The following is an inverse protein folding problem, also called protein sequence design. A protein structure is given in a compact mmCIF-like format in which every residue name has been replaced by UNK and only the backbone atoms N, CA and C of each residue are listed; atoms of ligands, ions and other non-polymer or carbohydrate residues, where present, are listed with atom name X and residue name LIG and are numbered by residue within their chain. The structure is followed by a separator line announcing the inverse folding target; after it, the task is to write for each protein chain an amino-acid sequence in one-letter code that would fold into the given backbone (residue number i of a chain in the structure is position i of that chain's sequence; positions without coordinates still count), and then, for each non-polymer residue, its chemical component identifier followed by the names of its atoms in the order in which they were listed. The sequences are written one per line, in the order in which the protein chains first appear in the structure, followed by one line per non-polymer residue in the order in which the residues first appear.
data_IF_817215596861
#
_entry.id   IF_817215596861
#
_cell.length_a   1.000
_cell.length_b   1.000
_cell.length_c   1.000
_cell.angle_alpha   90.00
_cell.angle_beta   90.00
_cell.angle_gamma   90.00
#
_symmetry.space_group_name_H-M   'P 1'
#
loop_
_entity.id
_entity.type
_entity.pdbx_description
1 polymer ?
#
# COMPACT_ATOMS: atom_id res chain seq x y z
N UNK A 1 -0.63 21.27 3.82
CA UNK A 1 0.01 21.48 3.13
C UNK A 1 0.99 22.66 2.84
N UNK A 2 2.31 23.31 3.02
CA UNK A 2 2.61 24.10 2.54
C UNK A 2 3.10 25.06 1.62
N UNK A 3 2.85 25.70 1.08
CA UNK A 3 2.92 26.26 0.00
C UNK A 3 4.58 26.57 -0.88
N UNK A 4 5.07 26.75 -0.16
CA UNK A 4 6.88 27.45 0.20
C UNK A 4 7.44 26.06 0.07
N UNK A 5 7.08 25.07 0.58
CA UNK A 5 7.37 23.30 0.15
C UNK A 5 7.05 23.26 -1.70
N UNK A 6 5.79 23.37 -2.05
CA UNK A 6 5.57 22.89 -3.46
C UNK A 6 5.91 23.51 -4.27
N UNK A 7 6.36 24.87 -4.46
CA UNK A 7 6.92 25.86 -4.79
C UNK A 7 8.40 25.21 -4.83
N UNK A 8 8.74 25.37 -4.10
CA UNK A 8 10.67 24.65 -3.90
C UNK A 8 10.56 23.44 -4.48
N UNK A 9 9.85 22.92 -4.55
CA UNK A 9 10.00 21.26 -5.08
C UNK A 9 9.75 21.73 -7.05
N UNK A 10 8.70 22.41 -7.31
CA UNK A 10 8.78 22.71 -8.69
C UNK A 10 9.77 23.81 -9.42
N UNK A 11 10.32 24.40 -8.26
CA UNK A 11 11.34 25.05 -8.75
C UNK A 11 12.68 24.60 -8.96
N UNK A 12 12.91 23.39 -8.44
CA UNK A 12 14.01 22.27 -8.61
C UNK A 12 13.65 21.49 -9.41
N UNK A 13 12.86 21.12 -10.30
CA UNK A 13 12.49 20.73 -11.62
C UNK A 13 12.76 21.34 -12.93
N UNK A 14 13.58 20.28 -13.82
CA UNK A 14 13.91 20.99 -15.20
C UNK A 14 12.29 21.10 -16.20
N UNK A 15 12.84 21.24 -16.89
CA UNK A 15 11.31 22.05 -17.78
C UNK A 15 10.87 20.71 -18.71
N UNK A 16 11.89 19.47 -18.85
CA UNK A 16 11.00 18.29 -19.13
C UNK A 16 10.36 17.48 -18.08
N UNK A 17 10.67 17.27 -16.86
CA UNK A 17 9.97 16.79 -15.77
C UNK A 17 9.07 17.79 -15.60
N UNK A 18 8.87 18.96 -15.44
CA UNK A 18 7.68 19.54 -15.62
C UNK A 18 6.61 19.33 -16.46
N UNK A 19 7.29 18.86 -17.57
CA UNK A 19 6.26 18.63 -18.31
C UNK A 19 5.61 17.03 -18.27
N UNK A 20 6.34 16.38 -17.72
CA UNK A 20 6.06 15.22 -17.50
C UNK A 20 5.32 14.70 -16.71
N UNK A 21 5.52 15.76 -15.08
CA UNK A 21 4.65 15.65 -13.99
C UNK A 21 3.50 16.67 -14.50
N UNK A 22 2.87 17.39 -14.95
CA UNK A 22 1.89 17.71 -15.75
C UNK A 22 1.12 16.81 -15.85
N UNK A 23 1.04 16.03 -16.57
CA UNK A 23 0.75 14.92 -17.57
C UNK A 23 0.80 13.62 -16.85
N UNK A 24 1.13 13.23 -15.90
CA UNK A 24 1.15 11.88 -14.96
C UNK A 24 0.47 12.46 -13.79
N UNK A 25 0.91 13.35 -12.85
CA UNK A 25 1.22 13.61 -11.65
C UNK A 25 0.53 14.31 -10.61
N UNK A 26 -0.19 15.50 -11.68
CA UNK A 26 -1.21 16.91 -11.11
C UNK A 26 -2.55 15.94 -10.84
N UNK A 27 -2.98 14.97 -11.24
CA UNK A 27 -4.16 14.25 -10.31
C UNK A 27 -4.28 13.96 -8.68
N UNK A 28 -3.13 14.20 -8.06
CA UNK A 28 -3.08 13.81 -6.62
C UNK A 28 -2.99 14.78 -6.29
N UNK A 29 -3.02 16.28 -6.57
CA UNK A 29 -2.71 17.69 -6.16
C UNK A 29 -3.62 18.43 -5.86
N UNK A 30 -3.42 19.00 -4.61
CA UNK A 30 -4.83 19.75 -3.87
C UNK A 30 -4.61 21.26 -5.19
N UNK A 31 -6.31 21.61 -5.10
CA UNK A 31 -6.65 23.05 -6.16
C UNK A 31 -5.12 24.33 -5.57
N UNK A 32 -4.77 24.31 -4.44
CA UNK A 32 -3.75 25.59 -3.92
C UNK A 32 -2.37 24.78 -4.83
N UNK A 33 -1.98 23.29 -4.41
CA UNK A 33 -0.51 23.18 -5.27
C UNK A 33 -1.00 23.18 -6.76
N UNK A 34 -1.94 23.04 -7.32
CA UNK A 34 -2.16 22.71 -8.68
C UNK A 34 -2.10 24.10 -9.29
N UNK A 35 -2.57 25.66 -8.58
CA UNK A 35 -2.24 26.46 -9.61
C UNK A 35 -0.86 27.29 -8.89
N UNK A 36 0.33 26.53 -7.95
CA UNK A 36 1.31 26.73 -8.50
C UNK A 36 2.26 26.17 -9.06
N UNK A 37 2.19 24.92 -9.61
CA UNK A 37 2.30 24.45 -10.88
C UNK A 37 1.76 25.56 -11.68
N UNK A 38 0.35 25.58 -12.41
CA UNK A 38 0.15 26.74 -13.24
C UNK A 38 1.11 28.20 -13.57
N UNK A 39 1.52 28.69 -11.96
CA UNK A 39 2.08 29.93 -12.17
C UNK A 39 3.52 29.40 -12.32
N UNK A 40 4.14 28.34 -11.84
CA UNK A 40 5.26 28.03 -12.67
C UNK A 40 5.53 27.50 -14.13
N UNK A 41 4.43 27.04 -14.48
CA UNK A 41 4.35 27.00 -16.31
C UNK A 41 4.58 28.05 -16.69
N UNK A 42 3.61 29.29 -16.31
CA UNK A 42 3.06 30.50 -17.05
C UNK A 42 4.81 30.99 -16.67
N UNK A 43 5.29 31.23 -15.49
CA UNK A 43 6.89 31.84 -15.63
C UNK A 43 7.70 31.08 -16.08
N UNK A 44 7.78 29.86 -16.68
CA UNK A 44 9.22 29.37 -17.28
C UNK A 44 8.45 29.53 -18.83
N UNK A 45 7.35 30.25 -19.15
CA UNK A 45 7.08 30.22 -20.74
C UNK A 45 6.50 28.70 -21.34
N UNK A 46 6.32 27.89 -20.37
CA UNK A 46 5.76 26.61 -21.72
C UNK A 46 4.61 26.44 -22.02
N UNK A 47 4.99 25.72 -22.72
CA UNK A 47 2.94 25.53 -23.72
C UNK A 47 1.91 26.08 -22.79
N UNK A 48 0.89 27.02 -22.99
CA UNK A 48 -0.42 27.91 -22.72
C UNK A 48 -1.17 26.84 -22.63
N UNK A 49 -1.20 25.35 -23.56
CA UNK A 49 -2.31 24.69 -23.42
C UNK A 49 -2.30 23.38 -21.84
N UNK A 50 -0.54 23.72 -21.25
CA UNK A 50 -1.02 22.80 -19.92
C UNK A 50 -1.63 22.98 -18.66
N UNK A 51 -1.57 24.84 -19.07
CA UNK A 51 -2.75 25.12 -17.81
C UNK A 51 -4.27 24.58 -17.98
N UNK A 52 -4.65 24.46 -19.08
CA UNK A 52 -5.63 24.16 -19.21
C UNK A 52 -6.16 22.25 -18.98
N UNK A 53 -4.79 21.88 -19.33
CA UNK A 53 -4.63 20.51 -18.46
C UNK A 53 -4.91 20.51 -17.32
N UNK A 54 -3.97 21.24 -16.63
CA UNK A 54 -4.12 21.16 -15.18
C UNK A 54 -5.99 21.81 -15.19
N UNK A 55 -6.49 22.80 -15.61
CA UNK A 55 -7.90 23.14 -15.29
C UNK A 55 -8.78 21.96 -15.30
N UNK A 56 -8.59 21.38 -16.48
CA UNK A 56 -9.49 20.08 -16.44
C UNK A 56 -9.37 18.83 -15.80
N UNK A 57 -7.79 18.79 -14.52
CA UNK A 57 -7.73 17.88 -14.14
C UNK A 57 -8.56 18.43 -12.51
N UNK A 58 -8.20 19.74 -12.40
CA UNK A 58 -8.82 20.43 -11.16
C UNK A 58 -10.26 20.40 -11.15
N UNK A 59 -11.38 20.37 -11.93
CA UNK A 59 -12.97 19.90 -12.16
C UNK A 59 -12.97 18.78 -11.41
N UNK A 60 -11.92 17.58 -11.67
CA UNK A 60 -12.30 16.18 -10.98
C UNK A 60 -11.73 16.35 -9.39
N UNK A 61 -11.24 17.16 -9.41
CA UNK A 61 -10.84 17.30 -7.61
C UNK A 61 -11.77 18.42 -6.90
N UNK A 62 -12.81 19.25 -7.60
CA UNK A 62 -13.79 19.89 -6.67
C UNK A 62 -14.82 18.66 -5.91
N UNK A 63 -14.12 18.13 -4.74
CA UNK A 63 -15.10 17.49 -4.24
C UNK A 63 -16.08 17.58 -3.68
N UNK A 64 -17.13 16.96 -4.55
CA UNK A 64 -18.34 16.94 -4.62
C UNK A 64 -18.59 16.42 -2.96
N UNK A 65 -19.17 17.04 -2.23
CA UNK A 65 -19.38 16.42 -0.87
C UNK A 65 -19.97 15.38 -0.90
N UNK A 66 -19.81 13.65 -0.57
CA UNK A 66 -20.29 12.90 -0.70
C UNK A 66 -21.40 12.77 0.48
N UNK A 67 -22.66 12.49 0.10
CA UNK A 67 -23.84 12.41 0.90
C UNK A 67 -23.39 10.93 1.81
N UNK A 68 -23.10 10.93 2.94
CA UNK A 68 -23.43 9.78 3.68
C UNK A 68 -24.51 8.89 3.48
N UNK A 69 -23.93 7.50 2.38
CA UNK A 69 -25.35 6.94 2.00
C UNK A 69 -24.51 5.41 3.21
N UNK A 70 -25.73 5.56 4.39
CA UNK A 70 -25.27 4.23 5.21
C UNK A 70 -25.20 2.81 4.20
N UNK A 71 -25.97 2.95 3.58
CA UNK A 71 -26.51 1.93 2.55
C UNK A 71 -25.50 2.06 1.26
N UNK A 72 -25.14 2.91 0.58
CA UNK A 72 -24.27 2.96 -0.31
C UNK A 72 -22.82 2.40 -0.35
N UNK A 73 -21.72 2.53 -1.15
CA UNK A 73 -20.81 2.09 -1.33
C UNK A 73 -20.04 2.80 -0.58
N UNK A 74 -19.17 2.67 0.46
CA UNK A 74 -18.08 3.57 1.13
C UNK A 74 -16.95 3.68 0.53
N UNK A 75 -16.98 3.24 -0.72
CA UNK A 75 -15.78 3.89 -1.79
C UNK A 75 -15.83 4.19 -3.00
N UNK A 76 -15.48 5.56 -3.51
CA UNK A 76 -15.42 5.29 -4.80
C UNK A 76 -15.44 4.22 -6.19
N UNK A 77 -16.00 4.41 -7.31
CA UNK A 77 -16.56 3.12 -7.69
C UNK A 77 -14.90 2.78 -8.54
N UNK A 78 -14.42 3.39 -8.72
CA UNK A 78 -12.92 3.15 -9.73
C UNK A 78 -11.72 2.62 -8.28
N UNK A 79 -12.22 3.24 -7.32
CA UNK A 79 -11.20 2.74 -6.32
C UNK A 79 -11.77 1.12 -5.92
N UNK A 80 -12.75 1.04 -5.57
CA UNK A 80 -13.24 -0.01 -5.71
C UNK A 80 -13.15 -1.35 -5.78
N UNK A 81 -13.35 -0.75 -7.44
CA UNK A 81 -12.39 -2.22 -8.78
C UNK A 81 -11.30 -2.18 -9.26
N UNK A 82 -10.75 -1.32 -8.24
CA UNK A 82 -8.91 -1.46 -8.04
C UNK A 82 -8.56 -2.22 -6.94
N UNK A 83 -9.96 -2.11 -5.84
CA UNK A 83 -9.01 -3.02 -4.34
C UNK A 83 -9.54 -4.42 -4.41
N UNK A 84 -10.72 -4.70 -5.40
CA UNK A 84 -11.02 -5.96 -6.25
C UNK A 84 -10.18 -6.64 -6.79
N UNK A 85 -9.89 -6.03 -7.61
CA UNK A 85 -8.53 -6.41 -8.77
C UNK A 85 -7.56 -6.72 -8.30
N UNK A 86 -7.04 -5.93 -7.01
CA UNK A 86 -5.54 -6.35 -6.87
C UNK A 86 -5.64 -7.65 -5.45
N UNK A 87 -7.05 -7.34 -4.95
CA UNK A 87 -7.51 -8.94 -4.31
C UNK A 87 -7.10 -10.06 -4.83
N UNK A 88 -7.45 -9.96 -6.12
CA UNK A 88 -7.76 -10.78 -7.34
C UNK A 88 -6.01 -11.23 -7.45
N UNK A 89 -5.59 -10.07 -7.65
CA UNK A 89 -3.80 -10.50 -7.73
C UNK A 89 -2.86 -11.04 -7.05
N UNK A 90 -3.68 -10.93 -5.80
CA UNK A 90 -2.87 -11.11 -4.21
C UNK A 90 -3.60 -12.89 -4.09
N UNK A 91 -4.43 -13.18 -4.55
CA UNK A 91 -5.18 -14.67 -4.78
C UNK A 91 -4.14 -15.13 -5.83
N UNK A 92 -4.12 -14.44 -7.00
CA UNK A 92 -3.23 -15.78 -7.93
C UNK A 92 -1.67 -15.77 -7.46
N UNK A 93 -1.12 -14.79 -7.05
CA UNK A 93 0.38 -14.72 -6.31
C UNK A 93 0.46 -15.19 -5.02
N UNK A 94 -0.65 -16.04 -4.52
CA UNK A 94 -0.17 -16.31 -2.91
C UNK A 94 -1.43 -17.16 -2.77
N UNK A 95 -2.33 -17.85 -3.40
CA UNK A 95 -2.92 -18.68 -3.30
C UNK A 95 -4.40 -18.94 -2.56
N UNK A 96 -5.49 -19.14 -3.67
CA UNK A 96 -7.10 -18.56 -3.26
C UNK A 96 -7.06 -20.11 -2.25
N UNK A 97 -6.94 -20.63 -1.70
CA UNK A 97 -7.20 -22.02 -0.62
C UNK A 97 -6.46 -21.03 0.54
N UNK A 98 -4.95 -20.34 0.25
CA UNK A 98 -4.49 -19.83 1.35
C UNK A 98 -5.58 -18.90 2.56
N UNK A 99 -6.38 -18.18 1.50
CA UNK A 99 -6.61 -16.74 2.28
C UNK A 99 -7.20 -17.32 3.13
N UNK A 100 -8.12 -18.21 3.30
CA UNK A 100 -9.27 -18.85 3.73
C UNK A 100 -8.55 -19.71 5.17
N UNK A 101 -7.24 -19.96 4.72
CA UNK A 101 -6.31 -20.88 6.00
C UNK A 101 -5.90 -19.86 6.87
N UNK A 102 -5.34 -18.76 6.68
CA UNK A 102 -4.60 -17.80 7.22
C UNK A 102 -5.37 -17.21 8.86
N UNK A 103 -4.33 -17.46 9.86
CA UNK A 103 -5.29 -16.74 10.62
C UNK A 103 -5.19 -15.27 10.71
N UNK A 104 -6.28 -14.88 11.31
CA UNK A 104 -6.10 -13.32 11.62
C UNK A 104 -5.31 -12.86 13.21
N UNK A 105 -4.10 -12.29 12.70
CA UNK A 105 -3.52 -11.86 14.10
C UNK A 105 -4.51 -10.97 14.96
N UNK A 106 -4.71 -10.93 16.34
CA UNK A 106 -5.13 -10.13 17.42
C UNK A 106 -3.71 -9.69 18.04
N UNK A 107 -4.09 -8.23 18.23
CA UNK A 107 -3.49 -7.24 19.42
C UNK A 107 -3.28 -7.98 20.74
N UNK A 108 -2.79 -9.38 21.11
CA UNK A 108 -3.17 -9.60 22.53
C UNK A 108 -2.05 -10.19 22.92
N UNK A 109 -1.61 -10.59 23.99
CA UNK A 109 -0.50 -11.55 24.37
C UNK A 109 -0.30 -12.98 23.89
N UNK A 110 -1.75 -13.44 23.60
CA UNK A 110 -1.48 -14.76 22.99
C UNK A 110 -0.86 -14.62 21.30
N UNK A 111 -1.32 -13.90 20.91
CA UNK A 111 -0.51 -14.08 19.40
C UNK A 111 0.34 -13.30 19.01
N UNK A 112 1.34 -11.85 20.27
CA UNK A 112 1.90 -11.32 20.58
C UNK A 112 2.61 -10.96 21.70
N UNK A 113 2.99 -12.33 22.23
CA UNK A 113 4.03 -13.13 23.49
C UNK A 113 5.02 -12.19 23.43
N UNK A 114 5.25 -10.75 23.24
CA UNK A 114 6.34 -9.84 23.22
C UNK A 114 6.18 -8.97 24.27
N UNK A 115 7.37 -8.78 25.18
CA UNK A 115 7.28 -7.36 26.24
C UNK A 115 7.76 -6.49 25.53
N UNK A 116 6.78 -5.31 25.07
CA UNK A 116 6.73 -4.26 24.43
C UNK A 116 6.96 -3.19 25.37
N UNK A 117 8.53 -3.10 25.13
CA UNK A 117 8.96 -2.11 26.30
C UNK A 117 10.15 -0.86 26.06
N UNK A 118 9.69 -0.88 24.17
CA UNK A 118 10.67 -0.24 23.27
C UNK A 118 11.74 -0.43 22.84
N UNK A 119 12.69 -1.03 23.05
CA UNK A 119 13.71 -1.97 22.92
C UNK A 119 13.50 -2.37 21.46
N UNK A 120 15.04 -2.75 20.82
CA UNK A 120 15.19 -3.03 19.97
C UNK A 120 14.41 -4.30 19.64
N UNK A 121 15.33 -5.14 20.77
CA UNK A 121 14.71 -6.53 21.00
C UNK A 121 13.04 -6.80 20.63
N UNK A 122 12.38 -5.99 21.55
CA UNK A 122 11.20 -6.29 21.06
C UNK A 122 10.71 -6.15 19.37
N UNK A 123 11.84 -5.07 18.68
CA UNK A 123 11.29 -5.16 17.52
C UNK A 123 11.55 -6.71 16.91
N UNK A 124 13.00 -7.08 17.18
CA UNK A 124 13.44 -8.28 16.72
C UNK A 124 12.59 -9.86 17.15
N UNK A 125 11.95 -9.35 18.16
CA UNK A 125 10.98 -10.83 18.65
C UNK A 125 9.84 -10.11 17.60
N UNK A 126 9.30 -8.77 17.51
CA UNK A 126 7.84 -9.35 16.67
C UNK A 126 8.27 -9.14 15.40
N UNK A 127 9.48 -9.00 14.69
CA UNK A 127 9.74 -9.16 13.68
C UNK A 127 9.42 -10.90 13.23
N UNK A 128 10.21 -11.97 14.16
CA UNK A 128 9.87 -13.10 13.89
C UNK A 128 8.69 -13.48 13.97
N UNK A 129 7.26 -12.81 14.66
CA UNK A 129 5.94 -13.13 14.75
C UNK A 129 5.30 -13.08 13.24
N UNK A 130 5.68 -11.48 13.05
CA UNK A 130 5.10 -11.25 11.65
C UNK A 130 5.54 -11.87 10.18
N UNK A 131 7.31 -12.37 9.90
CA UNK A 131 7.53 -12.65 9.27
C UNK A 131 7.48 -14.32 9.17
N UNK A 132 7.27 -14.56 10.10
CA UNK A 132 6.25 -16.19 10.02
C UNK A 132 4.96 -16.34 9.63
N UNK A 133 4.28 -15.10 10.11
CA UNK A 133 2.79 -15.04 9.60
C UNK A 133 2.95 -14.77 7.83
N UNK A 134 4.03 -13.99 7.64
CA UNK A 134 3.96 -14.04 6.20
C UNK A 134 4.68 -14.77 5.25
N UNK A 135 5.54 -15.79 5.86
CA UNK A 135 6.12 -17.48 5.06
C UNK A 135 7.31 -16.60 4.77
N UNK A 136 8.06 -15.63 5.16
CA UNK A 136 9.56 -14.97 4.98
C UNK A 136 10.02 -15.70 6.86
N UNK A 137 11.14 -16.56 6.47
CA UNK A 137 12.34 -16.82 6.89
C UNK A 137 12.72 -15.90 7.42
N UNK A 138 12.96 -15.77 9.46
CA UNK A 138 13.14 -14.35 9.96
C UNK A 138 15.06 -14.54 10.08
N UNK A 139 15.61 -15.37 9.33
CA UNK A 139 17.26 -15.30 9.39
C UNK A 139 17.36 -14.53 8.02
N UNK A 140 16.55 -14.34 7.19
CA UNK A 140 16.49 -13.92 6.42
C UNK A 140 16.39 -12.27 5.97
N UNK A 141 15.90 -12.30 7.02
CA UNK A 141 15.80 -10.62 6.99
C UNK A 141 16.98 -9.92 7.90
N UNK A 142 17.64 -8.87 7.36
CA UNK A 142 18.63 -7.87 7.90
C UNK A 142 17.72 -7.04 9.08
N UNK A 143 17.49 -6.63 9.82
CA UNK A 143 16.75 -5.56 10.87
C UNK A 143 17.72 -4.54 11.63
N UNK A 144 17.65 -3.22 10.94
CA UNK A 144 18.26 -2.51 11.64
C UNK A 144 17.52 -0.77 12.15
N UNK A 145 18.04 -0.05 12.90
CA UNK A 145 16.66 0.84 13.11
C UNK A 145 17.73 2.54 12.89
N UNK A 146 17.14 3.71 12.69
CA UNK A 146 17.43 4.59 12.43
C UNK A 146 16.74 5.69 13.27
N UNK A 147 17.40 7.12 13.35
CA UNK A 147 17.30 7.98 13.99
C UNK A 147 16.28 9.44 13.32
N UNK A 148 15.35 9.95 13.27
CA UNK A 148 14.27 10.68 12.74
C UNK A 148 15.08 11.58 11.20
N UNK A 149 16.87 11.53 12.08
CA UNK A 149 17.38 12.53 10.51
C UNK A 149 17.52 11.76 9.06
N UNK A 150 16.93 10.87 9.09
CA UNK A 150 16.96 10.05 7.78
C UNK A 150 15.74 10.16 6.82
N UNK A 151 14.56 10.71 7.08
CA UNK A 151 13.38 10.82 6.62
C UNK A 151 13.58 11.85 5.18
N UNK A 152 14.54 12.19 4.47
CA UNK A 152 14.44 13.15 3.48
C UNK A 152 14.44 12.51 2.34
N UNK A 153 14.90 11.02 2.28
CA UNK A 153 15.42 10.49 0.74
C UNK A 153 14.31 9.21 0.15
N UNK A 154 13.08 8.68 0.56
CA UNK A 154 12.62 7.63 0.20
C UNK A 154 10.60 7.85 0.13
N UNK A 155 10.34 7.03 -0.83
CA UNK A 155 9.05 6.65 -0.56
C UNK A 155 8.22 5.65 0.06
N UNK A 156 8.92 5.11 0.93
CA UNK A 156 8.35 4.46 2.24
C UNK A 156 7.76 4.67 3.49
N UNK A 157 7.01 3.65 4.12
CA UNK A 157 5.88 3.68 5.13
C UNK A 157 6.67 5.06 5.90
N UNK A 158 6.11 6.07 6.35
CA UNK A 158 7.35 7.03 7.43
C UNK A 158 8.00 6.42 8.99
N UNK A 159 7.66 4.74 9.11
CA UNK A 159 8.61 4.35 9.94
C UNK A 159 9.67 3.26 9.48
N UNK A 160 9.84 2.93 8.60
CA UNK A 160 10.10 1.59 8.31
C UNK A 160 10.37 1.78 6.54
N UNK A 161 12.24 1.26 6.34
CA UNK A 161 12.03 1.23 4.95
C UNK A 161 12.40 -0.48 4.68
N UNK A 162 12.26 -0.43 3.34
CA UNK A 162 12.80 -1.68 2.66
C UNK A 162 13.43 -1.60 1.85
N UNK A 163 14.92 -2.04 1.84
CA UNK A 163 16.34 -2.00 0.78
C UNK A 163 16.59 -2.98 -0.39
N UNK A 164 15.83 -3.91 -0.69
CA UNK A 164 15.97 -5.19 -1.26
C UNK A 164 17.07 -6.30 -0.47
N UNK A 165 17.93 -6.35 -1.25
CA UNK A 165 18.62 -7.86 -0.82
C UNK A 165 19.59 -6.96 -0.58
N UNK A 166 20.33 -7.22 0.13
CA UNK A 166 21.64 -6.41 0.31
C UNK A 166 23.14 -7.51 0.12
N UNK A 167 24.05 -6.83 0.37
CA UNK A 167 25.61 -7.79 0.29
C UNK A 167 25.66 -8.85 0.62
N UNK A 168 24.92 -9.20 1.81
CA UNK A 168 25.03 -10.33 3.06
C UNK A 168 24.43 -11.22 2.22
N UNK A 169 22.99 -11.36 1.52
CA UNK A 169 21.72 -11.96 0.48
C UNK A 169 20.82 -11.81 1.32
N UNK A 170 20.72 -11.08 2.88
CA UNK A 170 19.63 -10.63 3.37
C UNK A 170 18.71 -9.59 2.50
N UNK A 171 17.57 -9.50 3.12
CA UNK A 171 16.62 -8.97 2.59
C UNK A 171 16.77 -7.66 4.18
N UNK A 172 17.18 -6.31 3.28
CA UNK A 172 17.54 -5.38 4.55
C UNK A 172 16.04 -4.24 4.87
N UNK A 173 15.73 -3.96 6.20
CA UNK A 173 14.68 -3.51 6.65
C UNK A 173 14.68 -2.58 7.89
N UNK A 174 14.81 -1.59 7.62
CA UNK A 174 15.11 -0.50 8.42
C UNK A 174 13.81 0.26 9.44
N UNK A 175 13.59 0.75 10.53
CA UNK A 175 13.05 0.94 11.33
C UNK A 175 13.12 2.08 12.15
N UNK A 176 12.59 3.17 11.87
CA UNK A 176 12.51 4.45 12.68
C UNK A 176 12.59 4.21 14.27
N UNK A 177 13.20 4.43 14.96
CA UNK A 177 13.48 4.04 16.93
C UNK A 177 12.09 4.92 17.20
N UNK A 178 11.18 5.79 17.02
CA UNK A 178 10.23 5.80 17.14
C UNK A 178 9.09 5.36 17.19
N UNK A 179 8.73 4.31 15.97
CA UNK A 179 8.05 3.77 15.83
C UNK A 179 7.89 2.41 16.95
N UNK A 180 9.19 1.85 17.82
CA UNK A 180 9.60 1.25 18.67
C UNK A 180 8.44 1.15 20.25
N UNK A 181 8.15 2.83 20.26
CA UNK A 181 7.48 3.15 21.78
C UNK A 181 5.69 2.81 21.26
N UNK A 182 5.41 2.07 20.29
CA UNK A 182 4.25 2.21 19.40
C UNK A 182 3.81 0.75 19.10
N UNK A 183 3.13 -0.90 19.41
CA UNK A 183 3.68 -1.51 19.69
C UNK A 183 3.00 -1.68 18.26
N UNK A 184 1.70 -1.54 18.14
CA UNK A 184 0.50 -1.70 16.77
C UNK A 184 1.13 -1.08 15.56
N UNK A 185 1.59 0.03 15.71
CA UNK A 185 2.75 0.68 14.08
C UNK A 185 3.90 -0.05 13.84
N UNK A 186 5.01 -0.43 15.41
CA UNK A 186 5.54 -1.25 14.63
C UNK A 186 5.32 -2.51 14.22
N UNK A 187 4.59 -3.55 14.31
CA UNK A 187 4.12 -4.40 13.48
C UNK A 187 3.32 -4.05 12.36
N UNK A 188 2.74 -3.01 11.97
CA UNK A 188 2.33 -2.46 11.25
C UNK A 188 2.93 -2.19 10.01
N UNK A 189 4.07 -1.17 10.73
CA UNK A 189 5.45 -1.22 9.76
C UNK A 189 6.07 -2.72 9.36
N UNK A 190 6.20 -3.40 10.35
CA UNK A 190 6.95 -4.70 10.20
C UNK A 190 6.29 -5.47 8.45
N UNK A 191 4.65 -5.54 8.90
CA UNK A 191 4.06 -6.20 8.26
C UNK A 191 4.18 -5.65 6.55
N UNK A 192 4.16 -3.98 6.05
CA UNK A 192 4.17 -3.67 5.05
C UNK A 192 5.51 -4.00 4.93
N UNK A 193 6.84 -3.38 5.38
CA UNK A 193 8.14 -3.81 4.60
C UNK A 193 8.19 -5.47 4.27
N UNK A 194 7.66 -6.21 5.45
CA UNK A 194 8.01 -7.85 5.27
C UNK A 194 6.85 -7.92 3.56
N UNK A 195 5.63 -7.07 3.33
CA UNK A 195 4.81 -7.40 2.16
C UNK A 195 5.61 -7.17 0.99
N UNK A 196 6.51 -5.83 1.21
CA UNK A 196 7.41 -5.91 -0.41
C UNK A 196 8.33 -6.75 -0.05
N UNK A 197 8.88 -7.85 0.84
CA UNK A 197 9.88 -9.01 0.40
C UNK A 197 8.84 -10.38 -0.25
N UNK A 198 7.67 -10.46 -0.05
CA UNK A 198 6.13 -10.81 -0.50
C UNK A 198 6.29 -10.95 -2.08
N UNK A 199 6.25 -9.18 -2.43
CA UNK A 199 5.93 -8.99 -3.77
C UNK A 199 7.07 -8.45 -4.68
N UNK A 200 7.97 -7.71 -4.10
CA UNK A 200 9.40 -7.42 -4.72
C UNK A 200 10.34 -8.27 -4.46
N UNK A 201 10.88 -8.98 -3.25
CA UNK A 201 11.95 -9.74 -3.05
C UNK A 201 11.97 -10.96 -3.49
N UNK A 202 10.80 -11.49 -3.48
CA UNK A 202 10.50 -12.93 -4.11
C UNK A 202 10.24 -12.71 -5.95
N UNK A 203 10.09 -11.67 -6.56
CA UNK A 203 9.92 -11.31 -8.20
C UNK A 203 8.59 -11.90 -8.13
N UNK A 204 7.79 -11.46 -7.59
CA UNK A 204 5.82 -12.03 -7.99
C UNK A 204 5.31 -10.29 -8.28
N UNK A 205 6.21 -9.48 -8.51
CA UNK A 205 5.94 -8.15 -9.26
C UNK A 205 7.15 -7.58 -9.51
N UNK A 206 7.00 -6.40 -11.17
CA UNK A 206 8.35 -6.15 -11.34
C UNK A 206 8.38 -4.58 -10.93
N UNK A 207 7.37 -3.86 -10.62
CA UNK A 207 7.28 -2.23 -10.17
C UNK A 207 6.73 -2.41 -8.79
N UNK A 208 6.82 -1.42 -7.68
CA UNK A 208 6.39 -1.29 -6.61
C UNK A 208 5.32 -1.00 -6.57
N UNK A 209 4.36 -1.35 -5.70
CA UNK A 209 2.96 -0.84 -5.85
C UNK A 209 2.64 -0.95 -4.34
N UNK A 210 2.97 0.18 -3.68
CA UNK A 210 2.63 0.65 -2.05
C UNK A 210 1.66 0.11 -1.86
N UNK A 211 0.43 0.78 -2.66
CA UNK A 211 -1.29 0.35 -2.04
C UNK A 211 -1.50 -1.22 -2.04
N UNK A 212 -1.12 -1.89 -3.54
CA UNK A 212 -0.50 -3.42 -3.04
C UNK A 212 -0.23 -3.62 -1.84
N UNK A 213 1.02 -3.00 -1.93
CA UNK A 213 2.02 -3.59 -0.23
C UNK A 213 0.68 -3.73 1.03
N UNK A 214 0.21 -2.55 1.54
CA UNK A 214 -0.89 -2.54 2.02
C UNK A 214 -1.84 -3.84 2.21
N UNK A 215 -2.40 -3.71 0.85
CA UNK A 215 -3.56 -5.20 0.68
C UNK A 215 -2.72 -6.29 1.39
N UNK A 216 -1.66 -6.48 0.69
CA UNK A 216 -0.67 -7.84 1.24
C UNK A 216 -0.96 -8.27 2.56
N UNK A 217 -0.84 -7.12 3.48
CA UNK A 217 -0.91 -7.13 5.04
C UNK A 217 -2.49 -7.36 5.31
N UNK A 218 -3.42 -7.42 4.52
CA UNK A 218 -4.71 -7.86 5.15
C UNK A 218 -4.58 -9.85 4.41
N UNK A 219 -4.11 -9.62 3.41
CA UNK A 219 -4.30 -10.91 2.72
C UNK A 219 -3.55 -11.87 4.00
N UNK A 220 -2.11 -11.18 4.52
CA UNK A 220 -1.38 -12.20 5.46
C UNK A 220 -1.96 -11.97 6.75
N UNK A 221 -3.38 -11.42 7.47
CA UNK A 221 -3.73 -11.51 8.64
C UNK A 221 -3.24 -10.61 9.17
N UNK A 222 -2.74 -9.65 8.84
CA UNK A 222 -1.98 -8.28 9.48
C UNK A 222 -2.73 -6.85 9.38
N UNK A 223 -4.16 -7.19 8.55
CA UNK A 223 -4.29 -5.77 7.84
C UNK A 223 -4.88 -5.18 9.48
N UNK A 224 -5.57 -5.42 10.44
CA UNK A 224 -6.10 -4.94 11.49
C UNK A 224 -5.22 -3.54 12.26
N UNK A 225 -3.55 -4.09 11.94
CA UNK A 225 -2.40 -3.30 12.48
C UNK A 225 -2.50 -2.21 11.71
N UNK A 226 -2.41 -2.34 10.33
CA UNK A 226 -1.92 -1.27 9.01
C UNK A 226 -3.35 -0.37 8.71
N UNK A 227 -4.51 -0.84 9.00
CA UNK A 227 -5.71 0.14 8.67
C UNK A 227 -5.89 0.80 10.22
N UNK A 228 -5.47 0.28 11.48
CA UNK A 228 -5.67 1.23 12.46
C UNK A 228 -4.87 2.25 12.54
N UNK A 229 -2.98 1.89 12.24
CA UNK A 229 -2.02 2.61 12.50
C UNK A 229 -2.14 3.79 11.03
N UNK A 230 -2.92 3.26 9.83
CA UNK A 230 -2.89 4.18 9.20
C UNK A 230 -3.99 5.43 9.68
N UNK A 231 -4.95 5.54 10.67
CA UNK A 231 -6.05 6.02 11.26
C UNK A 231 -5.26 7.09 11.87
N UNK A 232 -4.48 6.70 13.04
CA UNK A 232 -4.05 7.50 14.14
C UNK A 232 -2.65 8.39 12.98
N UNK A 233 -1.93 7.82 11.86
CA UNK A 233 -1.46 8.62 11.69
C UNK A 233 -1.99 9.77 10.38
N UNK A 234 -3.44 9.37 10.50
CA UNK A 234 -3.98 10.80 9.96
C UNK A 234 -4.70 11.51 10.65
N UNK A 235 -5.17 11.02 12.52
CA UNK A 235 -5.07 12.11 13.04
C UNK A 235 -4.13 13.10 13.48
N UNK A 236 -2.75 12.88 13.62
CA UNK A 236 -1.80 13.36 13.91
C UNK A 236 -1.16 14.55 12.67
N UNK A 237 -1.36 13.67 11.27
CA UNK A 237 -1.26 14.40 10.41
C UNK A 237 -2.31 15.94 10.14
N UNK A 238 -3.35 15.82 10.80
CA UNK A 238 -4.35 17.06 11.14
C UNK A 238 -3.71 17.90 12.00
N UNK A 239 -2.65 17.51 12.52
CA UNK A 239 -2.11 18.71 14.10
C UNK A 239 -0.27 19.08 13.86
N UNK A 240 -0.03 18.93 12.81
CA UNK A 240 1.10 19.28 11.45
C UNK A 240 1.39 18.39 10.39
N UNK A 241 2.13 18.96 9.80
CA UNK A 241 2.18 18.96 8.19
C UNK A 241 2.86 18.00 7.75
N UNK A 242 2.44 16.55 8.12
CA UNK A 242 3.08 14.94 8.23
C UNK A 242 1.96 14.36 6.80
N UNK A 243 3.01 13.95 5.96
CA UNK A 243 2.54 12.98 4.83
C UNK A 243 1.54 12.29 5.46
N UNK A 244 0.48 11.43 4.43
CA UNK A 244 -0.34 10.64 4.90
C UNK A 244 0.32 9.28 5.08
N UNK A 245 0.73 8.34 6.08
CA UNK A 245 1.31 7.48 5.54
C UNK A 245 0.49 6.49 5.27
N UNK A 246 -0.36 6.38 4.73
CA UNK A 246 -1.89 5.27 4.12
C UNK A 246 -1.99 5.86 2.45
N UNK A 247 -1.68 4.95 1.61
CA UNK A 247 -2.36 4.91 0.42
C UNK A 247 -3.47 4.90 0.08
N UNK A 248 -4.27 3.51 1.43
CA UNK A 248 -5.33 3.23 1.54
C UNK A 248 -6.49 4.54 2.19
N UNK A 249 -7.52 4.82 1.60
CA UNK A 249 -7.64 6.01 2.72
C UNK A 249 -8.90 5.02 4.18
N UNK A 250 -9.29 5.57 5.47
CA UNK A 250 -9.77 5.09 6.18
C UNK A 250 -11.52 4.04 5.52
N UNK A 251 -11.57 4.22 4.33
CA UNK A 251 -13.29 4.21 3.93
C UNK A 251 -12.70 2.61 3.07
N UNK A 252 -11.73 3.11 2.33
CA UNK A 252 -10.80 1.70 1.45
C UNK A 252 -10.23 0.70 2.42
N UNK A 253 -9.53 1.22 3.61
CA UNK A 253 -9.53 0.27 4.63
C UNK A 253 -10.75 -0.80 5.02
N UNK A 254 -11.48 -0.17 5.39
CA UNK A 254 -12.53 -1.03 6.04
C UNK A 254 -12.99 -1.70 5.14
N UNK A 255 -13.43 -1.20 3.40
CA UNK A 255 -13.56 -2.13 2.36
C UNK A 255 -13.17 -2.88 2.19
N UNK A 256 -11.85 -2.99 2.41
CA UNK A 256 -10.86 -4.15 1.62
C UNK A 256 -10.73 -5.14 3.24
N UNK A 257 -10.95 -4.81 4.43
CA UNK A 257 -11.22 -5.77 5.26
C UNK A 257 -12.87 -6.62 4.94
N UNK A 258 -13.49 -5.69 4.60
CA UNK A 258 -15.16 -6.63 4.11
C UNK A 258 -14.67 -7.34 2.74
N UNK A 259 -13.90 -6.90 1.97
CA UNK A 259 -14.01 -8.24 0.84
C UNK A 259 -12.90 -9.01 1.60
N UNK A 260 -12.08 -8.84 2.17
CA UNK A 260 -11.19 -10.16 3.15
C UNK A 260 -11.92 -11.35 3.70
N UNK A 261 -12.91 -10.50 4.57
CA UNK A 261 -14.22 -11.30 5.15
C UNK A 261 -14.74 -12.08 4.37
N UNK A 262 -15.50 -11.41 3.39
CA UNK A 262 -16.01 -12.29 2.44
C UNK A 262 -15.51 -12.83 1.50
N UNK A 263 -14.00 -13.15 1.18
CA UNK A 263 -13.60 -13.87 0.24
C UNK A 263 -13.08 -15.47 1.54
N UNK A 264 -12.76 -14.95 2.91
CA UNK A 264 -13.25 -16.10 3.56
C UNK A 264 -14.12 -16.55 4.36
N UNK A 265 -15.54 -16.43 3.79
CA UNK A 265 -16.81 -16.80 4.44
C UNK A 265 -17.34 -16.38 5.54
N UNK A 266 -16.58 -15.14 6.07
CA UNK A 266 -16.57 -14.82 7.41
C UNK A 266 -17.42 -13.69 7.56
N UNK A 267 -18.72 -13.86 7.89
CA UNK A 267 -20.23 -12.84 7.87
C UNK A 267 -20.30 -11.83 9.30
N UNK A 268 -19.54 -12.53 10.33
CA UNK A 268 -19.13 -12.02 11.19
C UNK A 268 -18.36 -11.98 12.01
N UNK A 269 -17.18 -11.79 11.52
CA UNK A 269 -15.94 -11.96 12.45
C UNK A 269 -15.42 -11.21 13.44
N UNK A 270 -15.04 -12.20 14.73
CA UNK A 270 -14.92 -11.79 16.04
C UNK A 270 -14.11 -10.64 15.91
N UNK A 271 -12.89 -10.61 15.10
CA UNK A 271 -11.64 -10.19 14.71
C UNK A 271 -11.76 -8.20 14.84
N UNK A 272 -12.64 -8.28 13.89
CA UNK A 272 -13.37 -6.95 13.78
C UNK A 272 -13.62 -6.12 15.06
N UNK A 273 -13.46 -6.47 16.50
CA UNK A 273 -13.99 -6.15 17.64
C UNK A 273 -12.43 -5.88 18.08
N UNK A 274 -11.25 -5.66 16.82
CA UNK A 274 -10.15 -5.08 17.57
C UNK A 274 -9.81 -4.28 16.41
N UNK A 275 -10.39 -3.26 15.10
CA UNK A 275 -10.32 -2.12 14.61
C UNK A 275 -10.93 -1.31 15.40
N UNK A 276 -10.24 0.28 14.87
CA UNK A 276 -11.06 1.18 15.58
C UNK A 276 -12.06 1.52 15.25
N UNK A 277 -12.98 2.35 15.94
CA UNK A 277 -14.70 2.52 15.55
C UNK A 277 -14.64 2.70 14.87
N UNK A 278 -14.29 4.02 13.87
CA UNK A 278 -14.13 4.18 12.33
C UNK A 278 -13.94 3.54 11.25
N UNK A 279 -12.71 2.75 11.54
CA UNK A 279 -12.57 1.24 10.43
C UNK A 279 -13.61 -0.02 10.38
N UNK A 280 -14.01 0.06 11.94
CA UNK A 280 -15.17 -0.82 11.99
C UNK A 280 -16.16 -0.80 11.57
N UNK A 281 -16.48 0.98 11.47
CA UNK A 281 -17.72 1.52 10.81
C UNK A 281 -17.94 1.39 9.25
N UNK A 282 -16.61 1.55 8.87
CA UNK A 282 -16.56 1.27 7.37
C UNK A 282 -16.48 -0.14 6.66
N UNK A 283 -16.13 -0.67 7.67
CA UNK A 283 -15.80 -2.39 7.37
C UNK A 283 -17.44 -2.33 7.30
N UNK A 284 -18.32 -2.25 8.23
CA UNK A 284 -19.73 -3.37 8.36
C UNK A 284 -20.72 -2.31 7.26
N UNK A 285 -20.52 -1.04 6.76
CA UNK A 285 -20.48 -0.74 5.77
C UNK A 285 -20.30 -1.06 4.49
N UNK A 286 -19.31 -1.48 4.05
CA UNK A 286 -18.64 -2.42 3.10
C UNK A 286 -19.11 -3.72 2.82
N UNK A 287 -19.08 -4.41 4.37
CA UNK A 287 -19.65 -5.59 4.21
C UNK A 287 -21.14 -5.58 3.80
N UNK A 288 -22.31 -4.42 4.27
CA UNK A 288 -23.44 -4.56 3.70
C UNK A 288 -23.83 -4.13 2.00
N UNK A 289 -22.84 -3.32 1.66
CA UNK A 289 -22.67 -2.96 0.08
C UNK A 289 -22.65 -3.98 -0.39
N UNK A 290 -21.59 -5.13 -0.21
CA UNK A 290 -21.50 -6.31 -0.52
C UNK A 290 -22.41 -7.26 -0.94
N UNK A 291 -22.54 -7.61 -0.14
CA UNK A 291 -23.58 -8.13 0.52
C UNK A 291 -25.34 -8.41 -0.25
N UNK A 292 -25.62 -6.45 -0.59
CA UNK A 292 -26.33 -5.92 -1.04
C UNK A 292 -26.41 -6.08 -2.82
N UNK A 293 -25.15 -6.35 -2.98
CA UNK A 293 -24.21 -6.03 -4.70
C UNK A 293 -23.79 -7.12 -5.06
N UNK A 294 -23.91 -8.04 -4.53
CA UNK A 294 -22.69 -9.54 -5.17
C UNK A 294 -22.89 -9.84 -6.54
N UNK A 295 -23.43 -9.01 -6.88
CA UNK A 295 -23.59 -8.91 -8.78
C UNK A 295 -22.42 -7.84 -9.16
N UNK A 296 -22.35 -7.33 -8.67
CA UNK A 296 -21.16 -5.99 -8.84
C UNK A 296 -19.83 -6.44 -8.35
N UNK A 297 -19.55 -7.47 -7.28
CA UNK A 297 -18.30 -7.61 -6.43
C UNK A 297 -17.61 -8.51 -7.57
N UNK A 298 -16.37 -8.51 -8.54
CA UNK A 298 -15.73 -9.23 -9.45
C UNK A 298 -16.51 -8.97 -10.70
N UNK A 299 -17.22 -8.04 -10.95
CA UNK A 299 -18.22 -7.71 -12.06
C UNK A 299 -17.50 -7.96 -13.52
N UNK A 300 -16.33 -6.46 -13.42
CA UNK A 300 -15.34 -6.15 -14.39
C UNK A 300 -14.23 -6.85 -14.75
N UNK A 301 -14.33 -8.10 -14.42
CA UNK A 301 -13.15 -8.41 -14.36
C UNK A 301 -12.70 -9.33 -15.71
N UNK A 302 -13.53 -9.50 -16.98
CA UNK A 302 -13.83 -10.62 -17.96
C UNK A 302 -13.22 -9.67 -19.37
N UNK A 303 -13.65 -8.28 -18.77
CA UNK A 303 -13.37 -7.38 -19.94
C UNK A 303 -11.93 -6.65 -19.95
N UNK A 304 -10.76 -6.93 -19.00
CA UNK A 304 -9.89 -6.56 -19.07
C UNK A 304 -8.52 -7.48 -19.75
N UNK A 305 -8.34 -7.14 -20.81
CA UNK A 305 -6.72 -7.77 -21.09
C UNK A 305 -5.91 -8.18 -20.58
N UNK A 306 -5.18 -9.45 -20.34
CA UNK A 306 -4.07 -9.66 -19.45
C UNK A 306 -2.78 -8.59 -19.67
N UNK A 307 -2.60 -7.78 -18.49
CA UNK A 307 -1.31 -6.25 -18.53
C UNK A 307 -0.29 -7.71 -18.91
N UNK A 308 0.48 -7.28 -19.85
CA UNK A 308 1.42 -7.99 -20.73
C UNK A 308 2.61 -8.86 -20.21
N UNK A 309 2.23 -9.87 -19.41
CA UNK A 309 3.68 -10.64 -19.51
C UNK A 309 4.27 -10.96 -20.35
N UNK A 310 5.39 -10.20 -20.39
CA UNK A 310 7.03 -10.46 -21.51
C UNK A 310 7.02 -12.04 -20.87
N UNK A 311 6.47 -13.20 -20.82
CA UNK A 311 7.07 -14.58 -21.04
C UNK A 311 6.96 -14.99 -22.78
N UNK A 312 8.13 -14.80 -23.05
CA UNK A 312 8.20 -15.70 -24.30
C UNK A 312 9.84 -15.94 -24.70
N UNK A 313 10.31 -16.74 -23.79
CA UNK A 313 11.63 -17.38 -23.56
C UNK A 313 12.31 -18.08 -25.36
N UNK A 314 13.14 -17.44 -25.25
CA UNK A 314 13.82 -17.47 -26.95
C UNK A 314 13.95 -19.49 -26.98
N UNK A 315 13.14 -20.31 -27.21
CA UNK A 315 13.78 -21.54 -28.01
C UNK A 315 14.00 -21.58 -29.19
N UNK A 316 15.16 -20.92 -29.67
CA UNK A 316 15.93 -21.82 -30.59
C UNK A 316 16.46 -23.16 -30.68
N UNK A 317 15.85 -23.85 -31.44
CA UNK A 317 16.49 -25.13 -31.63
C UNK A 317 17.75 -25.07 -32.05
N UNK A 318 18.66 -26.28 -31.73
CA UNK A 318 19.94 -26.04 -32.47
C UNK A 318 20.14 -27.61 -32.84
N UNK A 319 19.61 -28.05 -33.98
CA UNK A 319 19.91 -29.43 -34.62
C UNK A 319 21.88 -29.39 -34.90
N UNK A 320 21.73 -30.53 -34.15
CA UNK A 320 22.66 -31.79 -34.15
C UNK A 320 24.24 -31.38 -35.17
N UNK A 321 25.17 -31.75 -34.62
CA UNK A 321 26.25 -32.52 -35.27
C UNK A 321 27.13 -33.41 -34.32
N UNK A 322 27.00 -34.33 -33.66
CA UNK A 322 28.29 -35.63 -34.06
C UNK A 322 29.21 -35.81 -33.74
N UNK A 323 29.30 -37.16 -32.61
CA UNK A 323 30.24 -37.98 -31.57
C UNK A 323 31.59 -38.14 -32.51
N UNK A 324 32.80 -38.33 -32.04
CA UNK A 324 33.08 -39.52 -31.70
C UNK A 324 33.42 -39.90 -30.59
N UNK A 325 33.01 -41.28 -30.14
CA UNK A 325 33.98 -41.52 -29.05
C UNK A 325 34.86 -42.46 -29.86
N UNK A 326 36.34 -42.09 -28.92
CA UNK A 326 37.51 -42.78 -28.79
C UNK A 326 38.74 -42.02 -28.09
#
# INVERSE_FOLDING_TARGET
MDKEIVLAYYQKLSDAEILHAVETDIKGLTPEAQEIVKEEIKRRRLNPDLTKVVDEQQIIYEHIPRVYDPEGCPVEEDRRIWIERAFQLLLTLFGEAEIKKRTVLLPTGKDFPVNFDGSEQAAFETLQIVARQMEVPAEKIALDFYDENLQMITEGSPGGMYWGKGDTGKFEISLAKEVLATPENMIATLAHEIAHIKLLGEERINENDEPLTDLATVFFGLGIFNANAAFVSFRDARSLNWSTSGYLTQMEWGYALALFAILREEMEPEWINFLTTNIRADFKQGMQFILNNPEKIFANLEESEPVNSPIAGNNQENPGTLFPVS
#
